data_IF_376050033276
#
_entry.id   IF_376050033276
#
_cell.length_a   1.000
_cell.length_b   1.000
_cell.length_c   1.000
_cell.angle_alpha   90.00
_cell.angle_beta   90.00
_cell.angle_gamma   90.00
#
_symmetry.space_group_name_H-M   'P 1'
#
loop_
_entity.id
_entity.type
_entity.pdbx_description
1 polymer ?
#
# COMPACT_ATOMS: atom_id res chain seq x y z
N UNK A 1 8.02 -17.92 -25.55
CA UNK A 1 7.23 -18.93 -24.92
C UNK A 1 6.03 -19.28 -26.35
N UNK A 2 5.01 -18.56 -26.18
CA UNK A 2 3.89 -18.67 -27.12
C UNK A 2 3.97 -18.41 -28.81
N UNK A 3 5.16 -17.73 -29.01
CA UNK A 3 5.74 -17.97 -30.51
C UNK A 3 5.93 -19.44 -30.84
N UNK A 4 7.01 -19.86 -29.48
CA UNK A 4 7.81 -21.15 -29.46
C UNK A 4 6.53 -22.34 -29.62
N UNK A 5 5.38 -21.97 -28.62
CA UNK A 5 3.98 -23.01 -29.01
C UNK A 5 4.00 -23.06 -30.41
N UNK A 6 3.14 -21.92 -30.85
CA UNK A 6 2.97 -21.69 -32.61
C UNK A 6 3.97 -22.61 -33.62
N UNK A 7 5.45 -22.63 -33.27
CA UNK A 7 6.13 -23.14 -34.07
C UNK A 7 6.12 -24.81 -34.07
N UNK A 8 6.22 -25.09 -32.50
CA UNK A 8 5.92 -26.21 -32.16
C UNK A 8 4.88 -27.03 -32.88
N UNK A 9 3.40 -26.44 -32.57
CA UNK A 9 2.37 -26.82 -33.24
C UNK A 9 2.55 -26.80 -34.88
N UNK A 10 3.17 -25.87 -35.75
CA UNK A 10 2.91 -26.06 -36.90
C UNK A 10 4.04 -27.19 -37.19
N UNK A 11 4.96 -27.84 -36.47
CA UNK A 11 5.95 -29.07 -36.99
C UNK A 11 5.11 -30.41 -36.62
N UNK A 12 4.11 -30.23 -35.70
CA UNK A 12 3.57 -31.16 -35.05
C UNK A 12 1.90 -30.80 -34.92
N UNK A 13 0.86 -30.89 -35.90
CA UNK A 13 -0.68 -30.55 -35.28
C UNK A 13 -0.85 -30.81 -34.61
N UNK A 14 -0.79 -32.40 -34.35
CA UNK A 14 -2.01 -32.84 -33.39
C UNK A 14 -1.45 -32.85 -31.77
N UNK A 15 0.16 -32.13 -31.36
CA UNK A 15 0.80 -32.02 -29.77
C UNK A 15 -0.24 -30.88 -29.11
N UNK A 16 -0.61 -31.80 -27.93
CA UNK A 16 -1.34 -30.70 -27.42
C UNK A 16 -0.63 -29.75 -26.09
N UNK A 17 -1.31 -28.98 -25.88
CA UNK A 17 -0.59 -27.52 -25.68
C UNK A 17 -0.27 -27.97 -23.97
N UNK A 18 -0.59 -29.05 -23.54
CA UNK A 18 0.37 -29.01 -22.12
C UNK A 18 1.39 -30.19 -22.19
N UNK A 19 1.52 -30.88 -22.88
CA UNK A 19 2.75 -32.17 -24.10
C UNK A 19 3.88 -30.69 -23.87
N UNK A 20 3.35 -30.50 -25.42
CA UNK A 20 4.49 -28.47 -25.94
C UNK A 20 4.84 -28.02 -24.84
N UNK A 21 4.20 -27.41 -24.12
CA UNK A 21 4.48 -26.71 -22.50
C UNK A 21 5.71 -27.25 -21.94
N UNK A 22 5.16 -28.76 -21.39
CA UNK A 22 6.31 -29.40 -20.45
C UNK A 22 7.12 -30.09 -21.51
N UNK A 23 7.65 -30.36 -22.26
CA UNK A 23 8.66 -30.97 -23.20
C UNK A 23 9.63 -28.96 -23.11
N UNK A 24 9.18 -27.94 -23.04
CA UNK A 24 9.68 -26.52 -23.54
C UNK A 24 10.38 -26.38 -21.88
N UNK A 25 9.61 -26.37 -21.16
CA UNK A 25 9.70 -26.41 -19.19
C UNK A 25 10.99 -27.47 -18.47
N UNK A 26 10.95 -28.22 -19.21
CA UNK A 26 11.94 -29.27 -18.84
C UNK A 26 13.49 -28.58 -19.67
N UNK A 27 13.63 -28.29 -20.49
CA UNK A 27 14.80 -27.70 -21.42
C UNK A 27 14.73 -25.86 -20.77
N UNK A 28 13.60 -25.05 -20.35
CA UNK A 28 13.97 -23.91 -19.85
C UNK A 28 13.56 -23.67 -18.90
N UNK A 29 13.98 -22.49 -17.82
CA UNK A 29 13.32 -22.27 -16.46
C UNK A 29 13.28 -20.88 -16.30
N UNK A 30 11.93 -20.59 -17.07
CA UNK A 30 11.34 -19.26 -17.21
C UNK A 30 11.29 -18.74 -15.86
N UNK A 31 11.16 -17.16 -15.65
CA UNK A 31 11.13 -16.84 -14.55
C UNK A 31 9.86 -16.28 -14.87
N UNK A 32 8.67 -16.29 -12.99
CA UNK A 32 7.34 -16.52 -13.12
C UNK A 32 6.51 -15.13 -13.86
N UNK A 33 7.81 -13.67 -14.23
CA UNK A 33 7.41 -12.72 -14.97
C UNK A 33 6.85 -13.17 -16.35
N UNK A 34 7.53 -14.42 -16.86
CA UNK A 34 8.12 -14.66 -18.32
C UNK A 34 6.74 -15.35 -18.55
N UNK A 35 6.05 -16.67 -17.65
CA UNK A 35 5.13 -16.99 -17.46
C UNK A 35 3.34 -16.06 -17.40
N UNK A 36 3.67 -14.53 -17.06
CA UNK A 36 2.67 -14.02 -16.79
C UNK A 36 2.47 -13.10 -17.93
N UNK A 37 3.50 -12.96 -18.42
CA UNK A 37 3.53 -12.16 -19.89
C UNK A 37 3.11 -13.09 -21.29
N UNK A 38 3.55 -14.44 -21.35
CA UNK A 38 3.11 -15.36 -22.17
C UNK A 38 1.00 -15.48 -21.70
N UNK A 39 0.66 -15.72 -20.50
CA UNK A 39 -0.61 -15.89 -19.99
C UNK A 39 -1.77 -14.78 -20.80
N UNK A 40 -0.52 -13.49 -20.48
CA UNK A 40 -1.75 -12.73 -20.75
C UNK A 40 -1.81 -12.39 -22.60
N UNK A 41 -0.47 -12.95 -23.37
CA UNK A 41 -0.81 -13.21 -24.32
C UNK A 41 -2.14 -14.41 -25.32
N UNK A 42 -2.20 -15.31 -24.45
CA UNK A 42 -2.59 -16.53 -24.27
C UNK A 42 -4.19 -15.70 -24.27
N UNK A 43 -4.31 -15.28 -23.16
CA UNK A 43 -5.37 -14.98 -22.03
C UNK A 43 -6.87 -13.43 -23.55
N UNK A 44 -5.00 -12.74 -24.41
CA UNK A 44 -5.58 -11.91 -25.20
C UNK A 44 -6.06 -12.48 -26.62
N UNK A 45 -5.65 -13.20 -26.93
CA UNK A 45 -5.99 -14.24 -28.37
C UNK A 45 -7.12 -14.73 -28.12
N UNK A 46 -7.50 -15.12 -26.46
CA UNK A 46 -8.85 -16.34 -26.29
C UNK A 46 -8.30 -17.71 -26.47
N UNK A 47 -7.17 -18.04 -26.29
CA UNK A 47 -6.29 -19.28 -26.21
C UNK A 47 -6.32 -19.87 -24.68
N UNK A 48 -7.67 -19.88 -24.81
CA UNK A 48 -7.90 -20.57 -22.89
C UNK A 48 -7.57 -21.55 -22.84
N UNK A 49 -7.65 -22.88 -23.33
CA UNK A 49 -7.30 -23.99 -23.26
C UNK A 49 -5.65 -23.92 -23.60
N UNK A 50 -5.05 -23.08 -23.97
CA UNK A 50 -3.33 -23.18 -24.02
C UNK A 50 -2.91 -22.61 -23.02
N UNK A 51 -4.09 -21.45 -22.06
CA UNK A 51 -3.62 -20.86 -21.12
C UNK A 51 -3.41 -21.63 -19.55
N UNK A 52 -4.74 -22.69 -19.48
CA UNK A 52 -5.07 -23.72 -18.60
C UNK A 52 -4.10 -24.62 -18.60
N UNK A 53 -3.58 -25.24 -20.14
CA UNK A 53 -1.73 -26.19 -20.08
C UNK A 53 -1.05 -25.31 -19.61
N UNK A 54 -0.62 -23.62 -20.23
CA UNK A 54 0.44 -23.30 -19.41
C UNK A 54 0.48 -22.94 -17.90
N UNK A 55 -0.12 -22.79 -17.27
CA UNK A 55 -0.48 -22.28 -15.87
C UNK A 55 -0.47 -23.81 -15.16
N UNK A 56 -0.81 -24.55 -15.60
CA UNK A 56 -0.77 -26.13 -14.84
C UNK A 56 0.59 -26.50 -15.01
N UNK A 57 1.24 -26.53 -15.98
CA UNK A 57 2.83 -27.18 -16.70
C UNK A 57 3.53 -25.82 -15.67
N UNK A 58 3.38 -24.63 -15.72
CA UNK A 58 4.06 -23.53 -14.55
C UNK A 58 3.92 -24.39 -13.16
N UNK A 59 2.88 -24.30 -13.09
CA UNK A 59 2.66 -25.07 -11.42
C UNK A 59 3.74 -26.01 -10.81
N UNK A 60 3.11 -27.40 -11.52
CA UNK A 60 3.97 -28.61 -12.29
C UNK A 60 5.94 -28.35 -11.69
N UNK A 61 5.86 -27.32 -12.26
CA UNK A 61 7.57 -27.14 -12.87
C UNK A 61 8.01 -26.33 -11.71
N UNK A 62 7.38 -26.20 -10.71
CA UNK A 62 7.80 -24.96 -9.37
C UNK A 62 7.89 -24.00 -9.24
N UNK A 63 7.20 -23.66 -10.60
CA UNK A 63 6.86 -21.47 -11.34
C UNK A 63 5.66 -21.28 -10.46
N UNK A 64 5.98 -21.73 -9.07
CA UNK A 64 4.33 -21.15 -8.25
C UNK A 64 4.13 -19.83 -8.62
N UNK A 65 3.16 -18.82 -8.69
CA UNK A 65 2.53 -17.84 -8.03
C UNK A 65 1.31 -17.56 -7.51
N UNK A 66 0.98 -17.22 -6.51
CA UNK A 66 -0.37 -16.93 -6.22
C UNK A 66 -1.50 -16.82 -7.31
N UNK A 67 -1.14 -15.94 -8.10
CA UNK A 67 -1.86 -15.33 -9.24
C UNK A 67 -2.73 -16.29 -9.79
N UNK A 68 -1.20 -17.32 -10.42
CA UNK A 68 -2.33 -18.36 -11.06
C UNK A 68 -2.98 -19.67 -10.83
N UNK A 69 -3.05 -19.36 -9.66
CA UNK A 69 -4.19 -20.09 -9.27
C UNK A 69 -5.49 -19.66 -9.51
N UNK A 70 -5.87 -18.19 -9.57
CA UNK A 70 -6.46 -17.16 -9.37
C UNK A 70 -7.05 -17.34 -10.58
N UNK A 71 -6.27 -17.55 -11.69
CA UNK A 71 -6.18 -17.02 -13.37
C UNK A 71 -7.00 -18.13 -14.04
N UNK A 72 -6.35 -19.85 -13.24
CA UNK A 72 -6.92 -21.06 -13.57
C UNK A 72 -7.75 -20.97 -13.27
N UNK A 73 -8.33 -21.01 -12.18
CA UNK A 73 -9.76 -21.33 -11.72
C UNK A 73 -10.84 -20.13 -12.33
N UNK A 74 -10.22 -18.77 -12.81
CA UNK A 74 -11.14 -17.97 -13.90
C UNK A 74 -11.39 -19.07 -15.31
N UNK A 75 -10.17 -19.12 -15.72
CA UNK A 75 -10.33 -19.85 -17.14
C UNK A 75 -10.83 -21.36 -17.48
N UNK A 76 -10.64 -21.58 -15.92
CA UNK A 76 -11.37 -23.45 -16.04
C UNK A 76 -12.70 -23.03 -16.12
N UNK A 77 -13.66 -22.31 -15.16
CA UNK A 77 -14.95 -22.01 -14.85
C UNK A 77 -15.10 -21.22 -16.73
N UNK A 78 -14.78 -20.35 -17.49
CA UNK A 78 -14.96 -19.81 -18.45
C UNK A 78 -15.01 -20.79 -19.68
N UNK A 79 -14.29 -21.99 -19.54
CA UNK A 79 -14.20 -23.41 -20.04
C UNK A 79 -15.71 -24.05 -19.68
N UNK A 80 -15.77 -23.61 -18.57
CA UNK A 80 -16.82 -24.79 -18.62
C UNK A 80 -16.48 -25.88 -17.56
N UNK A 81 -15.20 -25.83 -17.32
CA UNK A 81 -14.77 -26.99 -16.67
C UNK A 81 -15.37 -27.91 -15.19
N UNK A 82 -15.52 -28.97 -14.61
CA UNK A 82 -16.36 -29.21 -13.75
C UNK A 82 -16.02 -28.79 -12.34
N UNK A 83 -16.62 -28.15 -11.21
CA UNK A 83 -16.85 -27.43 -10.12
C UNK A 83 -15.38 -28.15 -8.91
N UNK A 84 -15.35 -29.56 -9.14
CA UNK A 84 -14.38 -29.99 -8.45
C UNK A 84 -12.77 -29.49 -8.75
N UNK A 85 -12.83 -29.58 -9.81
CA UNK A 85 -11.55 -28.79 -10.62
C UNK A 85 -11.36 -27.19 -10.45
N UNK A 86 -12.15 -26.31 -10.26
CA UNK A 86 -11.92 -25.03 -9.58
C UNK A 86 -11.78 -25.32 -8.46
N UNK A 87 -12.68 -26.17 -7.48
CA UNK A 87 -12.70 -26.23 -6.11
C UNK A 87 -11.12 -26.86 -5.67
N UNK A 88 -10.58 -27.76 -6.06
CA UNK A 88 -9.36 -27.69 -6.09
C UNK A 88 -8.12 -26.89 -6.28
N UNK A 89 -8.23 -26.20 -7.44
CA UNK A 89 -6.94 -25.11 -7.77
C UNK A 89 -7.59 -24.01 -6.60
N UNK A 90 -8.61 -23.50 -6.29
CA UNK A 90 -9.05 -22.55 -5.00
C UNK A 90 -8.63 -22.84 -3.79
N UNK A 91 -8.66 -24.27 -3.27
CA UNK A 91 -8.24 -25.06 -1.96
C UNK A 91 -6.86 -24.82 -1.96
N UNK A 92 -6.30 -24.97 -3.24
CA UNK A 92 -4.19 -25.27 -3.75
C UNK A 92 -4.08 -23.92 -3.17
N UNK A 93 -4.98 -22.99 -3.63
CA UNK A 93 -4.30 -21.33 -3.64
C UNK A 93 -4.19 -20.97 -1.88
N UNK A 94 -5.42 -21.12 -1.43
CA UNK A 94 -5.51 -21.47 0.43
C UNK A 94 -4.71 -21.43 1.04
N UNK A 95 -3.99 -23.03 0.41
CA UNK A 95 -2.94 -23.49 1.49
C UNK A 95 -1.26 -22.56 1.25
N UNK A 96 -1.33 -21.88 0.09
CA UNK A 96 -0.36 -21.61 -0.23
C UNK A 96 0.24 -19.77 0.26
N UNK A 97 -1.64 -19.68 0.18
CA UNK A 97 -1.45 -17.98 -0.06
C UNK A 97 -1.17 -16.83 1.50
N UNK A 98 -1.75 -17.57 2.67
CA UNK A 98 -2.13 -16.88 3.81
C UNK A 98 -3.31 -16.01 3.61
N UNK A 99 -3.45 -15.10 4.14
CA UNK A 99 -4.39 -13.65 4.41
C UNK A 99 -3.09 -12.42 4.10
N UNK A 100 -2.58 -12.90 3.17
CA UNK A 100 -1.44 -11.51 3.16
C UNK A 100 -2.01 -10.56 2.01
N UNK A 101 -1.77 -8.72 2.36
CA UNK A 101 -2.41 -8.40 1.99
C UNK A 101 -1.79 -7.43 0.28
N UNK A 102 -0.61 -7.78 0.46
CA UNK A 102 0.49 -7.70 -1.30
C UNK A 102 -0.04 -8.89 -1.81
N UNK A 103 -0.17 -10.03 -1.47
CA UNK A 103 -0.22 -10.53 -2.60
C UNK A 103 -1.96 -11.08 -2.82
N UNK A 104 -2.53 -10.59 -1.89
CA UNK A 104 -3.98 -10.55 -2.51
C UNK A 104 -4.58 -9.04 -3.31
N UNK A 105 -3.52 -8.20 -3.45
CA UNK A 105 -3.79 -6.82 -4.01
C UNK A 105 -3.16 -7.29 -5.93
N UNK A 106 -2.14 -7.96 -5.21
CA UNK A 106 -1.70 -8.48 -6.85
C UNK A 106 -2.38 -9.49 -7.35
N UNK A 107 -2.99 -10.75 -6.67
CA UNK A 107 -3.89 -11.74 -7.35
C UNK A 107 -5.22 -10.61 -7.88
N UNK A 108 -5.67 -9.54 -6.95
CA UNK A 108 -6.53 -8.96 -7.91
C UNK A 108 -6.19 -8.01 -9.07
N UNK A 109 -4.84 -7.36 -9.09
CA UNK A 109 -4.80 -6.81 -10.29
C UNK A 109 -4.76 -7.87 -11.50
N UNK A 110 -4.35 -9.22 -11.18
CA UNK A 110 -4.28 -10.14 -12.37
C UNK A 110 -6.17 -10.68 -12.92
N UNK A 111 -6.60 -10.89 -11.51
CA UNK A 111 -7.83 -10.68 -12.05
C UNK A 111 -8.64 -9.76 -12.95
N UNK A 112 -8.49 -8.83 -12.45
CA UNK A 112 -8.56 -7.14 -13.44
C UNK A 112 -7.94 -7.83 -15.09
N UNK A 113 -6.98 -7.88 -15.07
CA UNK A 113 -6.21 -8.14 -16.45
C UNK A 113 -6.69 -9.23 -17.05
N UNK A 114 -7.06 -10.53 -16.42
CA UNK A 114 -7.73 -11.54 -17.07
C UNK A 114 -8.83 -11.66 -17.06
N UNK A 115 -9.98 -10.23 -16.84
CA UNK A 115 -10.74 -10.04 -17.14
C UNK A 115 -12.20 -10.55 -16.56
N UNK A 116 -12.09 -11.04 -14.92
CA UNK A 116 -12.87 -10.91 -13.97
C UNK A 116 -12.79 -9.81 -12.87
N UNK A 117 -13.16 -8.64 -13.56
CA UNK A 117 -13.15 -7.69 -12.21
C UNK A 117 -13.94 -7.62 -10.91
N UNK A 118 -14.99 -8.86 -10.75
CA UNK A 118 -15.93 -8.53 -9.91
C UNK A 118 -15.07 -9.61 -8.77
N UNK A 119 -14.42 -10.66 -9.07
CA UNK A 119 -13.69 -11.05 -8.22
C UNK A 119 -12.60 -10.49 -7.41
N UNK A 120 -11.63 -9.64 -8.36
CA UNK A 120 -11.07 -8.32 -7.19
C UNK A 120 -11.87 -7.87 -7.21
N UNK A 121 -12.85 -7.29 -6.90
CA UNK A 121 -13.79 -6.33 -6.27
C UNK A 121 -13.65 -6.86 -4.71
N UNK A 122 -13.53 -8.16 -4.47
CA UNK A 122 -14.11 -9.49 -3.23
C UNK A 122 -12.62 -9.27 -2.90
N UNK A 123 -11.77 -9.53 -3.81
CA UNK A 123 -10.12 -9.54 -3.19
C UNK A 123 -9.88 -7.87 -2.37
N UNK A 124 -10.33 -7.04 -2.95
CA UNK A 124 -10.10 -5.58 -2.44
C UNK A 124 -10.78 -5.49 -1.11
N UNK A 125 -12.03 -6.40 -1.07
CA UNK A 125 -12.94 -5.76 0.19
C UNK A 125 -11.96 -6.60 1.44
N UNK A 126 -11.40 -8.02 0.95
CA UNK A 126 -10.61 -8.68 2.07
C UNK A 126 -9.23 -8.17 2.50
N UNK A 127 -8.63 -7.51 1.16
CA UNK A 127 -7.85 -6.49 1.74
C UNK A 127 -7.86 -5.04 2.69
N UNK A 128 -9.13 -4.65 2.41
CA UNK A 128 -9.65 -3.54 3.39
C UNK A 128 -9.63 -4.29 4.57
N UNK A 129 -10.38 -5.39 5.06
CA UNK A 129 -11.08 -5.74 6.64
C UNK A 129 -9.28 -6.59 6.99
N UNK A 130 -8.53 -6.83 6.52
CA UNK A 130 -7.10 -7.31 6.97
C UNK A 130 -6.12 -5.93 7.22
N UNK A 131 -6.13 -5.33 6.35
CA UNK A 131 -5.61 -4.13 6.24
C UNK A 131 -6.11 -2.85 6.11
N UNK A 132 -7.37 -2.04 6.78
CA UNK A 132 -7.84 -0.94 6.80
C UNK A 132 -7.43 0.26 6.39
N UNK A 133 -5.57 0.66 6.81
CA UNK A 133 -5.12 1.56 6.69
C UNK A 133 -4.10 1.56 5.30
N UNK A 134 -4.51 1.17 4.59
CA UNK A 134 -3.94 0.69 3.06
C UNK A 134 -4.94 1.33 2.21
N UNK A 135 -4.86 1.89 1.73
CA UNK A 135 -5.47 3.10 0.55
C UNK A 135 -5.08 2.27 -0.65
N UNK A 136 -4.81 1.69 -0.96
CA UNK A 136 -4.58 1.27 -2.71
C UNK A 136 -6.39 0.29 -3.02
N UNK A 137 -6.70 -0.31 -2.34
CA UNK A 137 -7.90 -1.46 -1.95
C UNK A 137 -9.42 -0.17 -2.24
N UNK A 138 -9.48 0.42 -1.59
CA UNK A 138 -10.17 1.38 -1.81
C UNK A 138 -10.41 2.23 -3.06
N UNK A 139 -9.22 2.66 -3.37
CA UNK A 139 -8.60 3.69 -5.01
C UNK A 139 -9.21 2.62 -6.05
N UNK A 140 -8.37 1.32 -6.27
CA UNK A 140 -8.73 0.68 -7.26
C UNK A 140 -10.11 -0.10 -7.48
N UNK A 141 -10.35 -0.61 -6.01
CA UNK A 141 -12.19 -0.94 -6.09
C UNK A 141 -12.80 0.20 -6.87
N UNK A 142 -12.82 1.66 -5.93
CA UNK A 142 -13.40 2.92 -6.69
C UNK A 142 -13.44 3.10 -8.39
N UNK A 143 -11.94 2.64 -8.79
CA UNK A 143 -11.74 2.96 -10.42
C UNK A 143 -12.21 1.80 -10.84
N UNK A 144 -12.60 0.85 -10.53
CA UNK A 144 -13.57 -0.36 -11.00
C UNK A 144 -14.95 -0.52 -11.03
N UNK A 145 -15.26 0.10 -10.10
CA UNK A 145 -16.68 0.22 -9.91
C UNK A 145 -17.18 1.33 -10.27
N UNK A 146 -17.08 2.29 -10.77
CA UNK A 146 -16.87 3.52 -11.43
C UNK A 146 -17.11 3.09 -12.74
N UNK A 147 -16.23 2.19 -13.32
CA UNK A 147 -16.02 1.90 -15.00
C UNK A 147 -17.82 0.77 -14.79
N UNK A 148 -17.62 -0.07 -13.90
CA UNK A 148 -19.02 -0.90 -14.09
C UNK A 148 -20.27 -0.67 -13.32
N UNK A 149 -20.36 0.45 -13.05
CA UNK A 149 -21.38 1.21 -12.50
C UNK A 149 -22.21 0.61 -11.36
N UNK A 150 -21.09 -0.12 -10.34
CA UNK A 150 -21.36 -0.88 -9.36
C UNK A 150 -21.47 -0.21 -8.28
N UNK A 151 -22.90 0.32 -7.99
CA UNK A 151 -23.45 1.39 -7.10
C UNK A 151 -23.02 0.88 -5.31
N UNK A 152 -23.44 -0.12 -5.60
CA UNK A 152 -22.71 -0.66 -3.97
C UNK A 152 -21.21 -0.81 -3.68
N UNK A 153 -20.75 -0.71 -4.40
CA UNK A 153 -18.88 -1.00 -4.59
C UNK A 153 -18.91 0.71 -4.39
N UNK A 154 -19.22 1.40 -4.89
CA UNK A 154 -19.21 2.75 -5.16
C UNK A 154 -19.45 3.36 -3.75
N UNK A 155 -20.88 3.42 -3.21
CA UNK A 155 -21.40 3.32 -1.76
C UNK A 155 -19.98 3.11 -0.62
N UNK A 156 -19.36 2.01 -1.30
CA UNK A 156 -18.09 1.86 -0.29
C UNK A 156 -17.16 2.33 0.31
N UNK A 157 -16.51 1.96 -0.66
CA UNK A 157 -15.42 2.72 -1.44
C UNK A 157 -15.35 4.47 -1.91
N UNK A 158 -16.13 4.94 -1.97
CA UNK A 158 -16.26 6.61 -1.95
C UNK A 158 -15.82 7.58 -0.61
N UNK A 159 -16.43 7.13 0.42
CA UNK A 159 -16.20 7.41 1.80
C UNK A 159 -14.54 7.28 2.00
N UNK A 160 -14.31 5.83 1.84
CA UNK A 160 -12.94 5.72 1.88
C UNK A 160 -11.79 6.38 1.26
N UNK A 161 -11.88 6.60 0.06
CA UNK A 161 -11.31 7.45 -1.12
C UNK A 161 -11.13 8.83 -0.26
N UNK A 162 -12.61 9.24 0.02
CA UNK A 162 -12.33 10.37 0.72
C UNK A 162 -11.54 10.68 2.05
N UNK A 163 -11.79 9.92 2.79
CA UNK A 163 -11.11 9.96 4.28
C UNK A 163 -9.80 9.68 4.16
N UNK A 164 -9.33 8.88 2.89
CA UNK A 164 -7.98 8.82 3.34
C UNK A 164 -6.63 10.33 2.23
N UNK A 165 -5.79 10.70 2.27
CA UNK A 165 -5.09 11.07 2.58
C UNK A 165 -3.25 11.15 1.69
N UNK A 166 -3.56 9.81 1.91
CA UNK A 166 -2.23 9.20 1.91
C UNK A 166 -1.51 8.82 0.36
N UNK A 167 -2.28 9.34 -0.95
CA UNK A 167 -1.76 9.11 -2.14
C UNK A 167 -1.50 10.62 -2.58
N UNK A 168 -0.60 10.25 -3.60
CA UNK A 168 0.06 11.54 -4.58
C UNK A 168 -1.02 11.59 -5.42
N UNK A 169 -1.40 12.90 -5.30
CA UNK A 169 -2.87 13.45 -6.27
C UNK A 169 -4.02 13.06 -5.86
N UNK A 170 -3.95 13.23 -4.02
CA UNK A 170 -5.66 12.80 -3.46
C UNK A 170 -6.04 13.44 -3.60
N UNK A 171 -6.17 15.03 -4.04
CA UNK A 171 -7.29 16.05 -4.23
C UNK A 171 -7.61 15.70 -5.54
N UNK A 172 -7.09 14.80 -6.67
CA UNK A 172 -7.28 14.52 -7.69
C UNK A 172 -8.25 12.93 -7.51
N UNK A 173 -7.90 12.60 -6.61
CA UNK A 173 -9.08 11.34 -6.14
C UNK A 173 -10.21 11.63 -5.46
N UNK A 174 -10.11 12.75 -4.33
CA UNK A 174 -11.22 13.18 -3.99
C UNK A 174 -12.24 13.62 -4.87
N UNK A 175 -11.60 14.57 -5.67
CA UNK A 175 -12.93 15.56 -6.85
C UNK A 175 -13.27 14.51 -7.42
N UNK A 176 -12.74 13.54 -7.75
CA UNK A 176 -13.33 11.97 -8.50
C UNK A 176 -14.49 11.35 -7.98
N UNK A 177 -14.13 11.25 -6.33
CA UNK A 177 -15.01 10.49 -5.54
C UNK A 177 -16.25 11.53 -5.34
N UNK A 178 -16.08 12.92 -5.22
CA UNK A 178 -17.26 13.98 -4.80
C UNK A 178 -18.05 14.06 -5.96
N UNK A 179 -17.60 13.96 -6.73
CA UNK A 179 -17.95 13.69 -9.04
C UNK A 179 -18.91 12.92 -9.13
N UNK A 180 -18.24 11.48 -8.43
CA UNK A 180 -19.22 10.39 -8.39
C UNK A 180 -20.34 10.27 -7.48
N UNK A 181 -19.87 10.68 -6.52
CA UNK A 181 -21.14 10.72 -5.17
C UNK A 181 -22.20 11.76 -5.28
N UNK A 182 -22.28 12.68 -6.09
CA UNK A 182 -22.73 13.49 -6.75
C UNK A 182 -24.17 13.11 -7.92
N UNK A 183 -23.72 12.71 -8.49
CA UNK A 183 -24.43 11.35 -9.55
C UNK A 183 -24.44 10.54 -8.96
N UNK A 184 -23.86 9.60 -8.19
CA UNK A 184 -24.91 8.87 -7.59
C UNK A 184 -26.27 9.29 -6.43
N UNK A 185 -25.99 10.39 -5.70
CA UNK A 185 -27.30 11.32 -4.82
C UNK A 185 -28.14 11.44 -6.15
N UNK A 186 -28.07 12.15 -7.20
CA UNK A 186 -28.37 12.90 -8.18
C UNK A 186 -29.79 11.22 -8.33
N UNK A 187 -29.25 10.22 -9.32
CA UNK A 187 -29.72 8.97 -9.48
C UNK A 187 -30.74 8.66 -8.14
N UNK A 188 -30.44 8.29 -7.07
CA UNK A 188 -31.48 8.25 -5.75
C UNK A 188 -32.45 9.41 -5.74
N UNK A 189 -32.26 10.39 -6.19
CA UNK A 189 -33.17 11.14 -6.21
C UNK A 189 -34.23 11.51 -7.09
N UNK A 190 -33.79 10.68 -8.30
CA UNK A 190 -35.10 10.45 -9.61
C UNK A 190 -35.37 8.88 -9.28
N UNK A 191 -35.53 8.56 -8.09
CA UNK A 191 -36.07 6.48 -7.08
C UNK A 191 -36.25 7.32 -6.51
N UNK A 192 -36.42 8.72 -5.55
CA UNK A 192 -37.55 8.61 -4.83
C UNK A 192 -36.78 7.85 -3.65
N UNK A 193 -35.46 7.94 -3.40
CA UNK A 193 -34.79 7.17 -2.25
C UNK A 193 -34.28 8.43 -1.45
N UNK A 194 -34.66 9.08 -0.68
CA UNK A 194 -34.27 10.38 -0.14
C UNK A 194 -33.54 9.71 1.59
N UNK A 195 -34.19 8.77 2.36
CA UNK A 195 -33.64 8.22 3.06
C UNK A 195 -32.12 7.74 3.18
N UNK A 196 -31.75 7.33 1.30
CA UNK A 196 -30.70 6.88 1.25
C UNK A 196 -29.19 7.73 0.90
N UNK A 197 -30.33 8.59 0.56
CA UNK A 197 -29.38 10.41 0.01
C UNK A 197 -28.90 10.79 1.13
N UNK A 198 -29.63 10.56 2.45
CA UNK A 198 -29.93 11.47 3.82
C UNK A 198 -28.45 10.92 4.70
N UNK A 199 -28.34 9.21 4.60
CA UNK A 199 -27.23 8.32 4.85
C UNK A 199 -26.19 8.86 4.35
N UNK A 200 -26.01 8.64 3.01
CA UNK A 200 -24.79 8.35 2.33
C UNK A 200 -24.15 10.11 2.73
N UNK A 201 -25.24 11.31 2.58
CA UNK A 201 -24.63 12.56 2.84
C UNK A 201 -24.16 12.51 4.67
N UNK A 202 -24.01 12.06 5.47
CA UNK A 202 -23.76 12.13 6.86
C UNK A 202 -22.40 11.17 6.50
N UNK A 203 -22.06 9.88 6.05
CA UNK A 203 -21.35 9.48 5.98
C UNK A 203 -20.26 9.92 5.15
N UNK A 204 -20.84 10.92 4.05
CA UNK A 204 -19.57 11.40 3.34
C UNK A 204 -19.35 12.75 3.90
N UNK A 205 -20.02 13.46 4.67
CA UNK A 205 -19.54 14.26 6.23
C UNK A 205 -18.40 13.90 6.92
N UNK A 206 -18.39 13.05 7.29
CA UNK A 206 -17.70 12.09 8.85
C UNK A 206 -16.47 11.71 7.57
N UNK A 207 -16.48 11.26 6.29
CA UNK A 207 -15.03 11.16 5.42
C UNK A 207 -14.33 12.08 5.16
N UNK A 208 -15.22 13.68 5.24
CA UNK A 208 -14.27 14.62 4.85
C UNK A 208 -13.91 15.38 5.97
N UNK A 209 -14.47 15.23 7.23
CA UNK A 209 -13.51 15.26 7.76
C UNK A 209 -11.84 15.45 8.22
N UNK A 210 -11.07 16.84 8.66
CA UNK A 210 -10.14 16.23 8.82
C UNK A 210 -9.28 17.38 10.40
N UNK A 211 -8.66 16.45 11.83
CA UNK A 211 -8.43 16.67 12.47
C UNK A 211 -7.82 17.91 13.10
N UNK A 212 -6.37 18.08 11.64
CA UNK A 212 -5.61 19.00 11.70
C UNK A 212 -5.19 19.21 10.52
N UNK A 213 -5.60 20.39 9.78
CA UNK A 213 -4.59 20.99 8.67
C UNK A 213 -3.80 22.18 8.85
N UNK A 214 -2.96 22.43 8.28
CA UNK A 214 -1.82 23.09 8.61
C UNK A 214 -0.91 23.91 7.59
N UNK A 215 -1.56 25.14 6.53
CA UNK A 215 -0.43 25.62 5.46
C UNK A 215 0.25 26.84 6.10
N UNK A 216 1.43 26.51 5.88
CA UNK A 216 2.74 27.63 5.62
C UNK A 216 2.49 28.33 4.32
N UNK A 217 2.62 29.10 4.61
CA UNK A 217 2.55 30.14 2.92
C UNK A 217 3.61 31.85 3.18
N UNK A 218 4.65 31.65 1.78
CA UNK A 218 5.33 32.63 2.33
C UNK A 218 5.54 33.71 1.11
N UNK A 219 6.16 34.52 0.74
CA UNK A 219 6.72 35.16 -0.22
C UNK A 219 7.94 35.63 -0.46
N UNK A 220 8.56 35.62 -1.53
CA UNK A 220 9.81 35.30 -1.98
C UNK A 220 10.60 34.45 -2.84
N UNK A 221 11.82 34.17 -3.03
CA UNK A 221 12.98 34.02 -3.55
C UNK A 221 13.39 32.67 -2.62
N UNK A 222 13.11 32.30 -1.46
CA UNK A 222 13.53 31.37 -0.62
C UNK A 222 12.19 30.11 -0.42
N UNK A 223 13.04 29.05 0.34
CA UNK A 223 12.51 27.94 1.10
C UNK A 223 12.65 28.03 2.14
N UNK A 224 11.44 27.23 3.03
CA UNK A 224 11.07 27.15 4.27
C UNK A 224 10.30 25.63 4.10
N UNK A 225 11.31 24.94 5.02
CA UNK A 225 10.48 23.85 5.72
C UNK A 225 9.35 23.52 6.48
N UNK A 226 8.15 23.12 6.59
CA UNK A 226 7.17 22.99 7.70
C UNK A 226 7.30 21.13 8.18
N UNK A 227 8.18 21.21 9.20
CA UNK A 227 7.93 20.10 10.28
C UNK A 227 7.08 20.00 11.20
N UNK A 228 6.63 18.96 11.51
CA UNK A 228 5.29 18.62 11.99
C UNK A 228 6.13 17.48 13.53
N UNK A 229 5.92 17.90 14.74
CA UNK A 229 6.39 16.96 15.74
C UNK A 229 4.74 16.25 16.59
N UNK A 230 4.54 15.15 16.03
CA UNK A 230 3.17 14.66 16.64
C UNK A 230 3.58 13.54 17.89
N UNK A 231 2.25 13.43 18.53
CA UNK A 231 1.85 12.52 19.51
C UNK A 231 1.17 11.27 18.80
N UNK A 232 2.26 10.17 19.25
CA UNK A 232 2.92 9.81 20.50
C UNK A 232 4.28 10.35 20.59
N UNK A 233 5.02 10.62 19.00
CA UNK A 233 6.20 10.75 18.69
C UNK A 233 6.62 10.94 17.86
N UNK A 234 6.45 11.16 16.70
CA UNK A 234 6.50 10.85 15.16
C UNK A 234 6.98 12.01 14.69
N UNK A 235 7.49 12.56 13.70
CA UNK A 235 7.64 13.54 12.84
C UNK A 235 7.58 13.49 11.67
N UNK A 236 6.92 14.28 11.28
CA UNK A 236 6.12 14.86 9.78
C UNK A 236 7.21 15.22 9.15
N UNK A 237 8.03 15.41 7.99
CA UNK A 237 8.65 16.57 7.33
C UNK A 237 9.26 15.96 6.02
N UNK A 238 9.81 16.60 5.12
CA UNK A 238 10.22 16.68 3.73
C UNK A 238 10.58 15.16 3.35
N UNK A 239 11.43 14.91 4.78
CA UNK A 239 12.02 13.62 4.53
C UNK A 239 11.42 12.91 5.10
N UNK A 240 10.43 12.42 5.70
CA UNK A 240 9.51 11.98 6.32
C UNK A 240 8.20 11.89 6.03
N UNK A 241 7.62 12.44 4.20
CA UNK A 241 6.20 13.23 4.18
C UNK A 241 5.25 12.20 4.69
N UNK A 242 5.10 11.57 5.85
CA UNK A 242 3.96 9.96 5.95
C UNK A 242 4.59 9.69 7.47
N UNK A 243 3.70 9.90 8.33
CA UNK A 243 4.05 9.30 9.64
C UNK A 243 3.19 8.17 10.36
N UNK A 244 3.39 7.62 11.16
CA UNK A 244 2.62 6.48 12.12
C UNK A 244 1.39 7.02 12.56
N UNK A 245 1.34 8.45 12.92
CA UNK A 245 1.00 9.36 13.51
C UNK A 245 -0.33 9.74 13.08
N UNK A 246 0.21 9.27 11.76
CA UNK A 246 -1.27 9.87 10.45
C UNK A 246 -1.14 11.10 9.93
N UNK A 247 -0.29 11.79 10.12
CA UNK A 247 0.19 13.29 9.58
C UNK A 247 0.75 12.98 7.96
N UNK A 248 0.54 14.08 7.15
CA UNK A 248 0.97 13.75 5.61
C UNK A 248 1.13 14.73 5.39
N UNK A 249 2.43 15.12 4.96
CA UNK A 249 3.04 16.93 3.89
C UNK A 249 2.55 16.55 2.95
N UNK A 250 1.61 17.02 2.63
CA UNK A 250 0.97 16.80 0.79
C UNK A 250 1.24 17.90 -0.38
N UNK A 251 2.19 18.97 0.16
CA UNK A 251 3.18 19.86 -0.37
C UNK A 251 4.04 20.52 0.24
N UNK A 252 4.99 20.02 -0.81
CA UNK A 252 6.67 20.77 0.08
C UNK A 252 7.13 21.81 -1.16
N UNK A 253 7.38 23.10 -1.08
CA UNK A 253 6.47 24.21 -1.69
C UNK A 253 8.34 24.71 -1.64
N UNK A 254 8.46 25.49 -2.66
CA UNK A 254 9.82 27.22 -3.27
C UNK A 254 9.54 27.87 -3.62
N UNK A 255 10.37 28.67 -4.10
CA UNK A 255 10.17 30.30 -4.31
C UNK A 255 10.56 29.85 -5.27
N UNK A 256 10.49 31.07 -6.50
CA UNK A 256 10.05 32.16 -6.42
C UNK A 256 8.54 32.27 -6.80
N UNK A 257 8.21 31.36 -7.18
CA UNK A 257 6.98 31.04 -8.13
C UNK A 257 5.58 31.13 -6.87
N UNK A 258 4.97 32.02 -6.91
CA UNK A 258 4.08 32.11 -5.47
C UNK A 258 2.73 31.48 -5.28
N UNK A 259 2.77 30.82 -6.69
CA UNK A 259 1.69 29.81 -6.37
C UNK A 259 2.15 28.45 -5.63
N UNK A 260 3.58 28.66 -5.63
CA UNK A 260 4.49 27.34 -4.64
C UNK A 260 5.20 27.93 -3.69
N UNK A 261 4.90 28.96 -3.34
CA UNK A 261 5.41 29.19 -1.90
C UNK A 261 4.68 28.89 -0.53
N UNK A 262 4.34 27.58 -0.74
CA UNK A 262 3.50 26.98 0.47
C UNK A 262 3.52 25.62 0.46
N UNK A 263 3.44 24.97 2.29
CA UNK A 263 3.84 23.77 2.68
C UNK A 263 2.31 23.32 3.41
N UNK A 264 1.62 22.55 2.73
CA UNK A 264 0.58 21.81 3.43
C UNK A 264 0.60 20.73 4.32
N UNK A 265 0.62 20.67 5.55
CA UNK A 265 -0.02 19.26 6.26
C UNK A 265 -0.93 18.75 6.70
N UNK A 266 -1.68 17.81 6.51
CA UNK A 266 -2.91 17.29 6.86
C UNK A 266 -2.87 16.28 7.59
N UNK A 267 -3.62 16.20 9.09
CA UNK A 267 -3.79 15.11 9.55
C UNK A 267 -5.41 14.61 9.66
N UNK A 268 -5.64 13.43 8.76
CA UNK A 268 -7.47 13.39 8.41
C UNK A 268 -7.62 13.02 9.88
N UNK A 269 -7.00 12.11 10.58
CA UNK A 269 -7.84 11.51 11.92
C UNK A 269 -5.79 12.18 12.70
N UNK A 270 -5.78 12.75 13.16
CA UNK A 270 -4.94 13.22 14.78
C UNK A 270 -4.76 12.19 15.74
N UNK A 271 -4.24 12.23 16.56
CA UNK A 271 -3.76 11.98 17.76
C UNK A 271 -4.64 13.34 18.91
N UNK A 272 -5.35 13.02 19.95
CA UNK A 272 -4.92 14.42 21.17
C UNK A 272 -3.35 14.35 21.85
N UNK A 273 -3.41 16.09 21.76
CA UNK A 273 -1.98 16.18 22.23
C UNK A 273 -1.80 17.31 22.16
N UNK A 274 -0.24 17.29 21.96
CA UNK A 274 0.48 18.63 21.26
C UNK A 274 1.10 18.49 20.29
N UNK A 275 1.30 19.39 19.28
CA UNK A 275 1.89 18.96 18.32
C UNK A 275 2.83 20.52 18.17
N UNK A 276 3.99 20.54 17.64
CA UNK A 276 4.66 21.14 17.34
C UNK A 276 5.00 21.58 16.34
N UNK A 277 4.71 22.52 15.62
CA UNK A 277 5.02 23.03 14.29
C UNK A 277 6.03 23.61 14.05
N UNK A 278 6.91 23.10 13.32
CA UNK A 278 8.80 23.92 13.18
C UNK A 278 8.79 24.45 11.99
N UNK A 279 9.09 25.90 11.74
CA UNK A 279 9.27 26.38 10.60
C UNK A 279 10.48 26.23 10.55
N UNK A 280 11.24 25.76 9.68
CA UNK A 280 12.72 25.76 9.61
C UNK A 280 12.97 26.63 8.33
N UNK A 281 13.54 27.73 7.94
CA UNK A 281 14.34 28.34 7.63
C UNK A 281 15.53 27.25 6.11
N UNK A 282 15.29 27.24 5.23
CA UNK A 282 15.99 26.40 4.53
C UNK A 282 17.22 26.91 3.68
N UNK A 283 16.88 27.98 2.73
CA UNK A 283 17.41 28.69 1.45
C UNK A 283 16.77 30.03 1.32
N UNK A 284 17.51 31.14 1.02
CA UNK A 284 16.99 32.37 -0.07
C UNK A 284 16.83 33.23 1.29
N UNK A 285 15.67 34.42 0.50
CA UNK A 285 14.97 35.64 0.77
C UNK A 285 13.73 34.88 0.83
N UNK A 286 13.06 35.43 2.07
CA UNK A 286 11.90 35.81 2.71
C UNK A 286 11.63 37.02 2.73
N UNK A 287 10.31 37.43 1.89
CA UNK A 287 9.66 39.08 1.84
C UNK A 287 9.59 39.11 3.78
N UNK A 288 9.91 40.31 3.90
CA UNK A 288 10.00 41.03 5.68
C UNK A 288 9.73 39.95 6.14
N UNK A 289 10.80 38.99 6.38
CA UNK A 289 11.05 38.09 7.53
C UNK A 289 10.05 37.48 7.80
N UNK A 290 9.24 36.81 7.19
CA UNK A 290 7.75 36.37 7.95
C UNK A 290 7.59 35.16 6.84
N UNK A 291 6.17 34.08 7.81
CA UNK A 291 5.29 33.68 7.19
C UNK A 291 4.36 33.80 7.36
N UNK A 292 2.94 33.50 6.57
CA UNK A 292 1.94 33.08 7.05
C UNK A 292 1.25 31.60 7.37
N UNK A 293 0.83 31.68 8.58
CA UNK A 293 0.60 30.29 9.53
C UNK A 293 -1.03 29.75 8.93
N UNK A 294 -1.44 29.09 8.52
CA UNK A 294 -2.98 28.77 8.77
C UNK A 294 -3.28 27.48 9.16
N UNK A 295 -3.98 27.02 10.61
CA UNK A 295 -3.62 26.27 10.90
C UNK A 295 -5.41 25.79 10.84
N UNK A 296 -6.12 25.03 10.90
CA UNK A 296 -7.30 24.32 10.81
C UNK A 296 -7.54 23.47 12.13
N UNK A 297 -8.34 23.34 12.99
CA UNK A 297 -8.42 22.25 13.50
C UNK A 297 -10.13 21.84 13.54
N UNK A 298 -10.22 20.32 13.35
CA UNK A 298 -11.55 20.05 13.08
C UNK A 298 -12.32 20.24 12.45
N UNK A 299 -11.74 20.15 10.82
CA UNK A 299 -12.42 21.00 10.01
C UNK A 299 -13.34 20.46 9.39
N UNK A 300 -14.23 20.85 8.09
CA UNK A 300 -15.54 20.35 7.83
C UNK A 300 -16.18 19.11 9.35
N UNK A 301 -16.34 20.18 10.77
CA UNK A 301 -17.27 19.80 11.78
C UNK A 301 -17.79 21.20 12.22
N UNK A 302 -18.59 20.72 12.70
CA UNK A 302 -19.31 21.52 13.76
C UNK A 302 -18.54 22.23 14.92
N UNK A 303 -16.93 21.85 14.66
CA UNK A 303 -16.58 22.60 16.47
C UNK A 303 -15.16 22.80 15.27
N UNK A 304 -15.30 23.17 13.87
CA UNK A 304 -14.27 23.73 13.09
C UNK A 304 -13.34 25.41 13.72
N UNK A 305 -12.05 25.10 14.12
CA UNK A 305 -11.74 26.05 14.47
C UNK A 305 -10.36 26.92 13.69
N UNK A 306 -10.37 27.49 12.80
CA UNK A 306 -9.41 28.25 12.19
C UNK A 306 -8.80 29.17 12.78
N UNK A 307 -7.21 29.25 12.82
CA UNK A 307 -6.63 30.23 13.35
C UNK A 307 -5.65 30.82 12.24
N UNK A 308 -5.20 32.24 12.33
CA UNK A 308 -3.86 32.54 11.36
C UNK A 308 -3.09 32.81 12.41
N UNK A 309 -1.73 32.94 11.65
CA UNK A 309 -0.71 33.41 12.49
C UNK A 309 0.24 33.87 11.48
N UNK A 310 1.15 35.14 11.85
CA UNK A 310 2.28 35.98 11.18
C UNK A 310 3.26 35.17 12.42
N UNK A 311 3.69 34.56 11.37
CA UNK A 311 5.17 33.79 12.05
C UNK A 311 6.55 34.77 11.91
N UNK A 312 7.06 35.56 12.57
CA UNK A 312 8.60 36.02 12.38
C UNK A 312 9.45 35.23 12.07
N UNK A 313 9.87 35.24 11.28
CA UNK A 313 11.44 34.66 10.89
C UNK A 313 12.46 34.81 11.56
N UNK A 314 12.93 34.87 13.46
CA UNK A 314 14.09 35.42 13.80
C UNK A 314 15.37 34.63 14.05
N UNK A 315 15.56 33.12 13.56
CA UNK A 315 16.43 32.23 13.54
C UNK A 315 16.20 31.21 12.41
N UNK A 316 17.21 30.21 12.42
CA UNK A 316 16.41 29.07 11.64
C UNK A 316 15.46 28.20 11.97
N UNK A 317 15.10 27.87 12.91
CA UNK A 317 14.10 27.06 13.36
C UNK A 317 13.14 28.09 14.07
N UNK A 318 11.37 28.77 14.02
CA UNK A 318 10.38 28.83 14.85
C UNK A 318 9.72 27.92 15.02
N UNK A 319 9.20 28.02 16.25
CA UNK A 319 8.09 26.53 17.17
C UNK A 319 6.61 26.90 16.69
N UNK A 320 5.96 26.44 16.34
CA UNK A 320 4.29 27.35 17.10
C UNK A 320 3.68 25.94 18.34
N UNK A 321 3.38 25.83 19.12
CA UNK A 321 2.61 24.90 19.60
C UNK A 321 1.24 24.95 19.37
N UNK A 322 0.83 23.96 19.52
CA UNK A 322 -0.60 23.70 19.27
C UNK A 322 -1.37 22.47 20.24
N UNK A 323 -2.19 22.32 20.39
CA UNK A 323 -2.81 21.99 21.25
C UNK A 323 -4.30 21.48 20.63
N UNK A 324 -4.73 19.76 20.48
CA UNK A 324 -5.18 19.31 19.49
C UNK A 324 -6.44 18.15 20.79
N UNK A 325 -7.48 18.23 21.10
CA UNK A 325 -8.14 17.98 22.39
C UNK A 325 -9.15 16.43 21.95
N UNK A 326 -9.35 16.87 20.90
CA UNK A 326 -10.35 15.74 20.17
C UNK A 326 -10.31 15.18 18.83
N UNK A 327 -8.57 14.30 19.10
CA UNK A 327 -8.68 13.70 18.23
C UNK A 327 -9.34 12.51 17.81
N UNK A 328 -9.39 12.44 16.67
CA UNK A 328 -10.14 10.56 16.10
C UNK A 328 -9.38 9.46 16.43
N UNK A 329 -7.86 9.40 16.23
CA UNK A 329 -6.38 8.40 16.18
C UNK A 329 -6.62 7.93 17.56
N UNK A 330 -6.94 6.75 17.53
CA UNK A 330 -6.64 5.86 19.25
C UNK A 330 -4.84 4.88 18.63
N UNK A 331 -5.23 4.95 18.12
CA UNK A 331 -3.96 3.75 17.12
C UNK A 331 -2.99 4.12 16.20
N UNK A 332 -1.40 3.51 16.39
CA UNK A 332 -0.48 4.64 15.32
C UNK A 332 -0.81 3.52 13.82
N UNK A 333 -0.34 3.60 13.14
CA UNK A 333 -0.40 2.95 11.70
C UNK A 333 1.01 1.71 12.05
N UNK A 334 0.37 0.72 11.64
CA UNK A 334 1.68 0.14 11.14
C UNK A 334 3.12 1.03 10.38
N UNK A 335 3.88 0.76 10.73
CA UNK A 335 5.32 1.18 9.95
C UNK A 335 5.52 0.62 8.52
N UNK A 336 4.94 -0.74 8.23
CA UNK A 336 5.04 -1.68 7.39
C UNK A 336 4.34 -0.78 5.98
N UNK A 337 3.06 -0.30 6.46
CA UNK A 337 1.93 -0.02 5.70
C UNK A 337 2.28 1.95 4.81
N UNK A 338 3.59 2.22 5.48
CA UNK A 338 4.12 3.76 5.12
C UNK A 338 5.25 3.63 4.40
N UNK A 339 5.52 2.49 3.83
CA UNK A 339 7.14 2.39 3.10
C UNK A 339 6.49 2.00 1.49
N UNK A 340 5.45 3.06 1.37
CA UNK A 340 4.77 2.52 0.12
C UNK A 340 5.63 3.56 -0.93
N UNK A 341 6.69 2.85 -1.73
CA UNK A 341 8.07 3.57 -2.37
C UNK A 341 7.10 4.62 -3.67
N UNK A 342 7.46 5.38 -3.41
CA UNK A 342 7.44 6.67 -4.25
C UNK A 342 8.61 6.53 -5.18
N UNK A 343 8.53 6.00 -6.29
CA UNK A 343 9.42 6.02 -7.06
C UNK A 343 10.18 7.47 -7.64
N UNK A 344 11.40 7.75 -7.16
CA UNK A 344 11.99 9.32 -6.85
C UNK A 344 12.47 9.80 -8.14
N UNK A 345 11.02 10.00 -8.96
CA UNK A 345 11.25 10.80 -10.67
C UNK A 345 10.29 11.81 -10.66
N UNK A 346 10.84 13.01 -9.84
CA UNK A 346 10.15 13.98 -10.04
C UNK A 346 10.73 15.57 -9.52
N UNK A 347 12.37 15.43 -9.76
CA UNK A 347 12.85 16.48 -8.74
C UNK A 347 14.26 16.82 -9.05
N UNK A 348 13.82 17.63 -10.56
CA UNK A 348 14.89 18.63 -11.34
C UNK A 348 14.66 18.81 -12.58
N UNK A 349 14.19 19.52 -12.67
CA UNK A 349 14.63 20.87 -14.11
C UNK A 349 14.74 21.07 -15.90
N UNK A 350 14.22 21.93 -15.84
CA UNK A 350 13.83 21.95 -18.13
C UNK A 350 14.79 22.39 -18.85
N UNK A 351 14.95 21.64 -19.78
CA UNK A 351 15.94 22.57 -21.07
C UNK A 351 15.76 21.02 -22.09
N UNK A 352 15.76 21.37 -23.08
CA UNK A 352 14.79 20.66 -24.16
C UNK A 352 15.43 19.42 -24.65
N UNK A 353 14.82 18.44 -25.30
CA UNK A 353 15.03 17.67 -26.40
C UNK A 353 16.07 16.61 -26.48
N UNK A 354 15.46 15.59 -26.36
CA UNK A 354 15.51 14.15 -27.02
C UNK A 354 14.69 13.30 -26.71
N UNK A 355 13.06 12.63 -27.39
CA UNK A 355 12.68 11.85 -27.01
C UNK A 355 13.49 10.42 -27.11
N UNK A 356 13.68 9.92 -26.42
CA UNK A 356 13.75 8.40 -26.21
C UNK A 356 12.02 7.31 -26.47
N UNK A 357 11.87 6.90 -27.39
CA UNK A 357 10.82 5.81 -28.22
C UNK A 357 10.55 4.90 -26.97
N UNK A 358 9.28 5.36 -26.63
CA UNK A 358 8.62 3.95 -25.44
C UNK A 358 8.58 2.44 -25.99
N UNK A 359 9.07 1.78 -24.85
CA UNK A 359 9.36 0.12 -24.51
C UNK A 359 9.82 -0.26 -23.94
N UNK A 360 8.86 -0.74 -22.87
CA UNK A 360 9.69 -1.43 -21.55
C UNK A 360 8.71 -1.28 -20.69
N UNK A 361 8.13 -1.78 -19.61
CA UNK A 361 8.18 -1.78 -18.08
C UNK A 361 8.71 -2.36 -17.76
N UNK A 362 9.72 -0.64 -16.65
CA UNK A 362 10.34 -1.54 -15.90
C UNK A 362 9.76 -1.76 -14.50
N UNK A 363 10.09 -2.64 -13.93
CA UNK A 363 9.63 -3.37 -12.54
C UNK A 363 10.84 -3.40 -12.07
N UNK A 364 11.05 -2.51 -10.73
CA UNK A 364 11.88 -2.18 -9.52
C UNK A 364 12.72 -3.38 -8.73
N UNK A 365 13.96 -3.83 -8.84
CA UNK A 365 15.00 -4.48 -8.10
C UNK A 365 14.36 -4.67 -6.44
N UNK A 366 13.65 -5.57 -6.16
CA UNK A 366 13.43 -6.13 -5.29
C UNK A 366 14.63 -6.93 -4.24
N UNK A 367 14.82 -6.66 -3.53
CA UNK A 367 15.90 -7.35 -2.53
C UNK A 367 15.69 -8.52 -2.36
N UNK A 368 16.87 -9.63 -2.49
CA UNK A 368 17.27 -11.20 -1.62
C UNK A 368 16.50 -11.04 -0.29
N UNK A 369 15.62 -11.97 0.22
CA UNK A 369 15.45 -12.54 1.33
C UNK A 369 15.71 -13.69 1.52
N UNK A 370 16.38 -13.93 2.50
CA UNK A 370 17.22 -15.45 2.74
C UNK A 370 16.28 -16.56 2.86
N UNK A 371 16.34 -17.44 1.64
CA UNK A 371 15.01 -18.79 1.98
C UNK A 371 15.99 -19.47 3.67
N UNK A 372 15.30 -19.32 4.87
CA UNK A 372 15.32 -20.13 5.63
C UNK A 372 14.88 -21.85 5.17
N UNK A 373 15.85 -22.80 5.16
CA UNK A 373 15.53 -23.85 4.91
C UNK A 373 14.68 -24.53 5.88
N UNK A 374 13.72 -24.51 6.05
CA UNK A 374 13.17 -25.98 6.63
C UNK A 374 12.06 -26.93 6.17
N UNK A 375 12.55 -27.77 5.61
CA UNK A 375 12.05 -29.32 4.75
C UNK A 375 11.10 -29.67 6.47
N UNK A 376 9.71 -29.42 5.60
CA UNK A 376 8.97 -30.87 6.75
C UNK A 376 7.92 -31.42 6.33
N UNK A 377 8.49 -32.84 6.05
CA UNK A 377 7.35 -33.97 5.63
C UNK A 377 5.97 -33.72 6.34
N UNK A 378 4.85 -34.07 6.01
CA UNK A 378 3.74 -34.36 6.49
C UNK A 378 3.90 -35.89 6.45
N UNK A 379 3.89 -36.63 7.58
CA UNK A 379 3.37 -37.85 7.67
C UNK A 379 2.41 -38.27 8.40
N UNK A 380 1.21 -39.00 8.27
CA UNK A 380 0.50 -39.55 8.94
C UNK A 380 -0.55 -38.69 9.31
N UNK A 381 -2.35 -39.11 9.47
CA UNK A 381 -3.63 -39.29 9.39
C UNK A 381 -3.84 -39.25 10.88
N UNK A 382 -3.69 -38.23 12.08
CA UNK A 382 -4.90 -38.52 12.70
C UNK A 382 -4.00 -37.78 13.74
N UNK A 383 -3.07 -36.69 13.49
CA UNK A 383 -2.34 -36.17 15.02
C UNK A 383 -3.07 -34.87 14.82
N UNK A 384 -3.98 -34.25 15.95
CA UNK A 384 -4.12 -32.96 16.81
C UNK A 384 -2.73 -32.45 17.06
N UNK A 385 -1.39 -32.10 15.85
CA UNK A 385 -0.44 -31.23 16.31
C UNK A 385 -0.88 -29.74 16.39
N UNK A 386 -0.76 -29.33 17.24
CA UNK A 386 -0.13 -27.75 17.71
C UNK A 386 0.97 -27.28 16.59
N UNK A 387 0.36 -26.17 15.90
CA UNK A 387 1.74 -25.68 15.19
C UNK A 387 2.14 -24.80 15.17
N UNK A 388 3.89 -24.31 16.04
CA UNK A 388 3.86 -23.43 16.93
C UNK A 388 4.43 -22.30 15.58
N UNK A 389 3.85 -21.12 15.98
CA UNK A 389 4.15 -20.04 15.06
C UNK A 389 5.64 -19.74 15.70
N UNK A 390 6.39 -20.19 14.73
CA UNK A 390 8.14 -19.17 15.19
C UNK A 390 8.42 -18.25 14.91
N UNK A 391 8.27 -16.88 15.44
CA UNK A 391 8.41 -15.31 14.76
C UNK A 391 9.93 -15.25 15.88
N UNK A 392 10.68 -15.08 14.55
CA UNK A 392 12.17 -14.62 14.68
C UNK A 392 12.25 -13.09 15.37
N UNK A 393 12.27 -13.20 16.52
CA UNK A 393 12.71 -11.49 17.22
C UNK A 393 14.16 -11.41 16.80
N UNK A 394 15.01 -10.42 15.95
CA UNK A 394 15.82 -9.87 15.90
C UNK A 394 16.32 -9.02 17.29
N UNK A 395 17.61 -9.68 18.13
CA UNK A 395 17.46 -8.44 19.15
C UNK A 395 19.63 -7.73 18.97
N UNK A 396 19.56 -6.81 18.87
CA UNK A 396 21.30 -6.70 18.84
C UNK A 396 21.08 -5.48 17.92
N UNK A 397 22.46 -4.03 17.35
CA UNK A 397 22.42 -3.43 16.92
C UNK A 397 22.62 -3.48 15.58
N UNK A 398 21.68 -3.44 14.88
CA UNK A 398 21.92 -3.53 13.09
C UNK A 398 22.19 -1.97 12.70
N UNK A 399 23.03 -1.62 11.64
CA UNK A 399 23.34 -0.53 11.12
C UNK A 399 23.29 -0.59 9.49
N UNK A 400 22.76 0.07 9.14
CA UNK A 400 23.09 0.17 7.31
C UNK A 400 23.49 1.25 6.85
N UNK A 401 24.77 1.49 6.02
CA UNK A 401 25.15 2.59 5.95
C UNK A 401 25.64 2.46 4.18
N UNK A 402 25.22 4.07 3.83
CA UNK A 402 25.32 4.02 2.30
C UNK A 402 26.40 5.37 2.38
N UNK A 403 27.29 4.89 1.51
CA UNK A 403 28.55 5.77 1.18
C UNK A 403 28.24 6.03 -0.83
N UNK A 404 28.03 7.52 -0.86
CA UNK A 404 27.66 8.37 -2.03
C UNK A 404 29.13 9.36 -2.49
N UNK A 405 29.92 8.61 -3.07
CA UNK A 405 31.58 9.10 -3.25
C UNK A 405 31.10 10.46 -4.23
N UNK A 406 31.58 11.83 -4.19
CA UNK A 406 31.15 13.20 -5.28
C UNK A 406 31.45 12.94 -6.48
N UNK A 407 30.91 12.87 -8.01
CA UNK A 407 31.77 13.07 -9.34
C UNK A 407 32.77 13.15 -9.38
N UNK A 408 33.78 14.53 -8.03
CA UNK A 408 34.63 14.56 -8.45
C UNK A 408 36.06 13.93 -7.59
N UNK A 409 35.34 12.88 -6.69
CA UNK A 409 35.69 12.15 -5.46
C UNK A 409 36.57 12.51 -4.74
N UNK A 410 36.22 13.79 -4.53
CA UNK A 410 36.82 14.64 -3.39
C UNK A 410 35.78 14.46 -2.19
N UNK A 411 34.93 14.43 -2.08
CA UNK A 411 33.97 14.15 -0.89
C UNK A 411 33.10 12.97 -1.09
N UNK A 412 32.72 12.37 0.26
CA UNK A 412 31.96 10.78 0.77
C UNK A 412 31.44 11.60 1.70
N UNK A 413 29.72 11.30 1.05
CA UNK A 413 28.90 11.16 2.36
C UNK A 413 28.02 9.85 2.77
N UNK A 414 28.44 9.92 4.13
CA UNK A 414 28.17 8.23 4.44
C UNK A 414 27.07 8.38 5.49
N UNK A 415 25.59 8.02 4.69
CA UNK A 415 24.23 8.10 5.40
C UNK A 415 24.24 6.96 6.33
N UNK A 416 24.12 6.68 7.42
CA UNK A 416 24.14 5.74 8.56
C UNK A 416 23.26 5.43 9.35
N UNK A 417 22.10 4.63 9.38
CA UNK A 417 20.87 4.13 9.85
C UNK A 417 20.78 3.06 10.69
N UNK A 418 21.29 3.31 12.00
CA UNK A 418 21.04 2.10 13.43
C UNK A 418 20.20 2.08 13.61
N UNK A 419 19.14 0.73 13.89
CA UNK A 419 18.27 -0.12 14.39
C UNK A 419 18.38 -0.82 15.67
N UNK A 420 18.35 -0.57 16.97
CA UNK A 420 18.51 -0.95 18.09
C UNK A 420 17.34 -1.79 18.73
N UNK A 421 17.42 -3.39 18.45
CA UNK A 421 16.38 -4.10 19.32
C UNK A 421 17.13 -4.08 20.15
N UNK A 422 15.86 -4.48 21.30
CA UNK A 422 16.43 -5.15 22.95
C UNK A 422 15.08 -5.53 23.35
N UNK A 423 14.94 -7.26 23.54
CA UNK A 423 14.17 -7.73 24.09
C UNK A 423 14.48 -7.42 25.90
N UNK A 424 13.14 -6.45 26.47
CA UNK A 424 13.25 -6.37 27.46
C UNK A 424 12.58 -7.42 28.20
N UNK A 425 11.47 -7.87 27.89
CA UNK A 425 11.23 -9.18 29.01
C UNK A 425 10.33 -9.96 27.86
N UNK A 426 10.27 -11.31 28.36
CA UNK A 426 9.57 -12.51 28.25
C UNK A 426 8.37 -12.95 28.74
N UNK A 427 7.66 -13.12 28.17
CA UNK A 427 6.25 -13.30 29.14
C UNK A 427 5.51 -14.92 28.59
N UNK A 428 5.81 -16.12 29.81
CA UNK A 428 5.02 -16.97 28.69
C UNK A 428 4.05 -17.37 30.00
N UNK A 429 2.31 -17.67 29.06
CA UNK A 429 1.80 -18.04 29.56
C UNK A 429 1.14 -19.33 28.98
N UNK A 430 0.49 -20.47 29.54
CA UNK A 430 0.19 -21.90 29.03
C UNK A 430 -1.33 -21.63 29.51
N UNK A 431 -2.35 -21.62 28.48
CA UNK A 431 -3.65 -22.25 28.51
C UNK A 431 -3.65 -23.42 29.24
N UNK A 432 -3.86 -23.48 30.51
CA UNK A 432 -4.31 -24.96 31.07
C UNK A 432 -5.64 -25.01 31.62
N UNK A 433 -6.56 -26.03 30.73
CA UNK A 433 -7.67 -26.03 30.84
C UNK A 433 -8.33 -26.64 32.26
N UNK A 434 -9.44 -26.05 32.33
CA UNK A 434 -9.71 -26.38 34.24
C UNK A 434 -9.93 -27.99 34.34
N UNK A 435 -9.18 -29.02 34.50
CA UNK A 435 -8.89 -30.23 35.26
C UNK A 435 -7.73 -30.36 35.22
N UNK A 436 -6.97 -30.42 36.50
CA UNK A 436 -5.92 -31.47 37.35
C UNK A 436 -4.78 -30.26 37.97
N UNK A 437 -4.68 -30.01 39.35
CA UNK A 437 -4.30 -30.97 39.94
C UNK A 437 -2.36 -30.13 40.26
N UNK A 438 -2.82 -28.97 41.36
CA UNK A 438 -1.24 -29.05 42.15
C UNK A 438 -0.28 -29.74 42.24
N UNK A 439 0.80 -28.54 41.72
CA UNK A 439 2.35 -28.81 41.97
C UNK A 439 3.02 -28.23 42.35
N UNK A 440 3.68 -27.15 43.54
CA UNK A 440 4.36 -26.78 43.88
C UNK A 440 5.72 -26.45 42.98
N UNK A 441 6.09 -24.93 43.48
CA UNK A 441 7.27 -24.54 42.91
C UNK A 441 8.51 -25.12 43.29
N UNK A 442 9.35 -24.38 42.50
CA UNK A 442 10.90 -25.09 42.79
C UNK A 442 11.70 -23.90 41.94
N UNK A 443 12.62 -23.09 42.32
CA UNK A 443 13.57 -22.18 41.91
C UNK A 443 15.01 -22.98 41.23
N UNK A 444 15.26 -22.90 39.98
CA UNK A 444 16.73 -23.12 39.94
C UNK A 444 17.38 -22.20 38.91
N UNK A 445 18.45 -21.46 39.10
CA UNK A 445 19.23 -20.81 38.14
C UNK A 445 20.42 -21.36 37.94
N UNK A 446 20.27 -21.00 36.12
CA UNK A 446 21.86 -22.01 35.62
C UNK A 446 22.23 -21.32 34.53
N UNK A 447 23.41 -20.81 34.56
CA UNK A 447 23.97 -20.13 33.25
C UNK A 447 24.73 -20.87 32.30
N UNK A 448 24.33 -20.44 31.38
CA UNK A 448 25.39 -20.50 30.25
C UNK A 448 24.97 -19.84 29.08
#
# INVERSE_FOLDING_TARGET
MVKWLDQRRAEDPDIDAFDALDEWFRKHAPAVEQVGEAALVLNRARRFEDLVALLQVALIHGRTAQWMYDVLALTLKKLGRPQDEIDRVLLSRADITGADPENLLMSAAYLVRFGDPQLALRLYRQVAEVAPGRPEPYVLAFQHALRQDNEEVLRWAIPRVLSEVWVRDYARWHRKAEDAASDLMRRWRQRGEHERIADFQRVLREARQRDLTVRLSWVGGGDLDLEVDEPPGTRCSPGQPRTASGGVLVHDGFGPQADNCHDDYVCARAFSGYYLLRIVYQSGNIVGKRARLKIVRYADSDHEICRELTVPLSGDVTVVRISLHRGRRTVAADPATLQTSVPEADRRRVAPESLPRVGGPALHQVGAVPVAAGTAAVAGAGAVGYMPIVSVLSEGVSSSALAIVSGDRRFVRVSVSPIFSTITDVFHFTFQGPGAGQTTGGSVGGNR
#
